data_IF_173702743844
#
_entry.id   IF_173702743844
#
_cell.length_a   1.000
_cell.length_b   1.000
_cell.length_c   1.000
_cell.angle_alpha   90.00
_cell.angle_beta   90.00
_cell.angle_gamma   90.00
#
_symmetry.space_group_name_H-M   'P 1'
#
loop_
_entity.id
_entity.type
_entity.pdbx_description
1 polymer ?
#
# COMPACT_ATOMS: atom_id res chain seq x y z
N UNK A 1 -39.03 2.89 1.77
CA UNK A 1 -38.58 2.90 0.13
C UNK A 1 -37.50 1.87 -0.14
N UNK A 2 -37.79 0.81 -0.64
CA UNK A 2 -36.59 -0.21 -1.09
C UNK A 2 -36.02 0.21 -2.13
N UNK A 3 -34.50 0.18 -1.38
CA UNK A 3 -33.51 0.77 -2.20
C UNK A 3 -33.21 -0.66 -2.67
N UNK A 4 -33.91 -0.84 -4.05
CA UNK A 4 -33.27 -1.36 -4.90
C UNK A 4 -31.89 -1.52 -5.23
N UNK A 5 -30.79 -2.77 -4.69
CA UNK A 5 -29.90 -2.83 -4.16
C UNK A 5 -29.31 -4.09 -5.61
N UNK A 6 -28.75 -2.77 -6.73
CA UNK A 6 -28.48 -3.49 -8.30
C UNK A 6 -26.78 -4.36 -7.51
N UNK A 7 -27.09 -5.27 -7.47
CA UNK A 7 -25.27 -6.10 -7.40
C UNK A 7 -24.43 -5.56 -8.37
N UNK A 8 -23.24 -5.28 -7.88
CA UNK A 8 -22.29 -4.66 -8.74
C UNK A 8 -21.24 -5.57 -9.01
N UNK A 9 -20.40 -5.61 -10.02
CA UNK A 9 -19.00 -6.10 -9.31
C UNK A 9 -18.40 -5.36 -9.12
N UNK A 10 -16.85 -5.38 -8.43
CA UNK A 10 -15.94 -4.18 -7.86
C UNK A 10 -14.60 -4.64 -8.21
N UNK A 11 -14.39 -3.94 -9.14
CA UNK A 11 -13.16 -3.77 -9.47
C UNK A 11 -12.00 -2.47 -9.34
N UNK A 12 -10.56 -2.96 -9.63
CA UNK A 12 -9.86 -1.47 -9.33
C UNK A 12 -8.36 -1.84 -9.56
N UNK A 13 -7.55 -0.99 -9.42
CA UNK A 13 -6.10 -1.35 -9.19
C UNK A 13 -5.52 -0.96 -7.69
N UNK A 14 -4.61 -1.29 -7.08
CA UNK A 14 -4.33 -1.29 -6.01
C UNK A 14 -2.63 -0.50 -6.46
N UNK A 15 -1.92 0.93 -6.03
CA UNK A 15 -0.46 1.38 -6.40
C UNK A 15 -0.88 2.20 -5.34
N UNK A 16 0.62 2.38 -4.97
CA UNK A 16 1.51 3.38 -3.87
C UNK A 16 1.82 4.87 -4.62
N UNK A 17 1.99 5.41 -4.17
CA UNK A 17 2.36 6.60 -4.14
C UNK A 17 3.47 7.27 -5.06
N UNK A 18 4.16 6.20 -5.61
CA UNK A 18 4.92 6.85 -6.85
C UNK A 18 4.46 6.08 -8.14
N UNK A 19 3.38 5.41 -8.07
CA UNK A 19 2.71 4.53 -9.03
C UNK A 19 2.74 3.32 -9.31
N UNK A 20 3.60 2.73 -8.47
CA UNK A 20 4.11 0.87 -8.09
C UNK A 20 2.85 -0.03 -8.24
N UNK A 21 2.45 -0.72 -8.68
CA UNK A 21 1.99 -1.71 -8.60
C UNK A 21 2.00 -2.62 -7.29
N UNK A 22 0.75 -2.75 -6.56
CA UNK A 22 0.79 -3.20 -4.87
C UNK A 22 0.39 -4.84 -5.17
N UNK A 23 1.34 -5.99 -5.43
CA UNK A 23 0.78 -7.16 -5.45
C UNK A 23 0.70 -7.51 -3.58
N UNK A 24 -0.62 -8.56 -4.07
CA UNK A 24 -1.07 -8.93 -2.37
C UNK A 24 -1.31 -7.78 -1.59
N UNK A 25 -2.17 -6.68 -2.02
CA UNK A 25 -2.63 -5.86 -1.57
C UNK A 25 -4.46 -6.95 -0.69
N UNK A 26 -4.96 -6.79 0.49
CA UNK A 26 -6.28 -7.21 0.35
C UNK A 26 -7.06 -6.47 0.40
N UNK A 27 -7.95 -6.64 0.17
CA UNK A 27 -9.53 -5.79 -0.54
C UNK A 27 -10.53 -6.87 -0.01
N UNK A 28 -11.05 -6.00 1.04
CA UNK A 28 -12.05 -6.95 1.90
C UNK A 28 -12.99 -6.30 1.91
N UNK A 29 -14.75 -7.23 2.09
CA UNK A 29 -15.73 -6.34 1.73
C UNK A 29 -16.29 -6.91 3.12
N UNK A 30 -16.42 -5.59 4.40
CA UNK A 30 -17.13 -5.66 5.66
C UNK A 30 -18.12 -6.05 6.15
N UNK A 31 -18.85 -5.85 4.94
CA UNK A 31 -20.78 -6.30 5.41
C UNK A 31 -20.63 -8.10 4.86
N UNK A 32 -19.72 -8.70 4.90
CA UNK A 32 -20.11 -10.20 4.61
C UNK A 32 -19.64 -10.89 5.89
N UNK A 33 -19.88 -11.50 6.16
CA UNK A 33 -19.74 -12.62 7.39
C UNK A 33 -18.34 -13.12 6.83
N UNK A 34 -17.28 -12.57 7.92
CA UNK A 34 -15.85 -13.60 8.27
C UNK A 34 -16.19 -14.88 8.09
N UNK A 35 -15.96 -16.11 7.38
CA UNK A 35 -15.89 -17.29 7.63
C UNK A 35 -14.31 -17.61 8.08
N UNK A 36 -14.44 -17.82 9.16
CA UNK A 36 -13.54 -18.61 10.16
C UNK A 36 -12.41 -17.24 10.78
N UNK A 37 -13.06 -16.36 10.53
CA UNK A 37 -12.07 -14.78 10.95
C UNK A 37 -11.99 -14.37 9.25
N UNK A 38 -11.58 -14.84 8.55
CA UNK A 38 -11.31 -14.12 7.03
C UNK A 38 -12.37 -13.52 6.40
N UNK A 39 -11.99 -12.69 6.20
CA UNK A 39 -13.01 -11.75 5.71
C UNK A 39 -13.15 -12.22 4.39
N UNK A 40 -14.46 -11.69 3.73
CA UNK A 40 -14.51 -12.04 2.50
C UNK A 40 -13.65 -10.98 1.49
N UNK A 41 -12.62 -11.50 0.57
CA UNK A 41 -12.42 -10.33 -0.08
C UNK A 41 -11.61 -10.84 -1.17
N UNK A 42 -10.38 -10.57 -1.96
CA UNK A 42 -9.10 -10.86 -3.15
C UNK A 42 -8.00 -10.17 -2.81
N UNK A 43 -6.97 -10.63 -3.18
CA UNK A 43 -5.61 -10.10 -3.32
C UNK A 43 -5.36 -9.89 -4.71
N UNK A 44 -4.86 -8.89 -4.66
CA UNK A 44 -4.35 -7.71 -5.78
C UNK A 44 -3.37 -8.98 -6.57
N UNK A 45 -3.31 -8.64 -7.84
CA UNK A 45 -1.78 -9.41 -8.49
C UNK A 45 -1.35 -8.96 -8.68
N UNK A 46 -0.05 -9.17 -9.56
CA UNK A 46 1.50 -8.75 -10.08
C UNK A 46 1.24 -7.31 -10.83
N UNK A 47 0.13 -7.12 -11.19
CA UNK A 47 -0.07 -5.55 -11.42
C UNK A 47 -0.74 -5.15 -10.74
N UNK A 48 -1.00 -5.03 -9.33
CA UNK A 48 -1.85 -4.54 -8.59
C UNK A 48 -3.89 -4.64 -9.14
N UNK A 49 -3.73 -5.01 -10.22
CA UNK A 49 -5.27 -5.76 -10.46
C UNK A 49 -6.17 -6.58 -9.51
N UNK A 50 -7.15 -5.91 -9.45
CA UNK A 50 -8.70 -6.83 -8.18
C UNK A 50 -9.46 -6.96 -9.00
N UNK A 51 -10.65 -7.94 -9.24
CA UNK A 51 -11.80 -8.19 -9.37
C UNK A 51 -12.40 -9.05 -8.59
N UNK A 52 -13.46 -8.42 -8.05
CA UNK A 52 -14.67 -9.42 -7.27
C UNK A 52 -15.98 -9.45 -7.84
N UNK A 53 -16.03 -10.41 -8.07
CA UNK A 53 -17.78 -10.45 -9.14
C UNK A 53 -18.68 -11.57 -8.02
N UNK A 54 -19.21 -10.67 -7.11
CA UNK A 54 -20.03 -11.53 -5.90
C UNK A 54 -21.39 -10.83 -6.80
N UNK A 55 -22.82 -11.89 -6.09
CA UNK A 55 -23.93 -11.30 -6.06
C UNK A 55 -24.19 -10.60 -5.68
N UNK A 56 -23.78 -10.81 -4.53
CA UNK A 56 -24.44 -9.60 -3.30
C UNK A 56 -24.09 -8.61 -3.11
N UNK A 57 -22.62 -7.93 -3.59
CA UNK A 57 -22.16 -6.73 -3.42
C UNK A 57 -22.75 -5.99 -3.84
N UNK A 58 -23.03 -4.31 -3.40
CA UNK A 58 -24.29 -3.60 -4.16
C UNK A 58 -23.14 -2.44 -4.04
N UNK A 59 -23.63 -1.08 -4.41
CA UNK A 59 -22.88 -0.09 -4.58
C UNK A 59 -22.27 0.82 -2.99
N UNK A 60 -23.33 0.41 -1.95
CA UNK A 60 -23.28 1.16 -0.82
C UNK A 60 -22.45 0.21 0.34
N UNK A 61 -21.74 -1.17 -0.20
CA UNK A 61 -21.29 -1.89 0.26
C UNK A 61 -19.81 -1.21 0.87
N UNK A 62 -19.44 -1.61 2.33
CA UNK A 62 -18.37 -1.50 2.89
C UNK A 62 -16.87 -2.10 2.72
N UNK A 63 -16.05 -1.53 2.29
CA UNK A 63 -14.89 -2.33 1.72
C UNK A 63 -13.76 -1.60 1.94
N UNK A 64 -12.83 -2.69 2.54
CA UNK A 64 -11.78 -2.19 3.78
C UNK A 64 -10.54 -2.88 2.73
N UNK A 65 -9.64 -2.04 2.28
CA UNK A 65 -8.05 -2.22 1.32
C UNK A 65 -6.79 -1.88 2.58
N UNK A 66 -6.19 -3.34 2.49
CA UNK A 66 -5.02 -3.54 3.41
C UNK A 66 -3.99 -3.90 2.92
N UNK A 67 -2.30 -3.23 2.73
CA UNK A 67 -1.41 -3.50 2.34
C UNK A 67 -0.10 -3.44 3.65
N UNK A 68 1.16 -4.74 3.68
CA UNK A 68 1.94 -4.62 4.65
C UNK A 68 2.65 -3.09 4.25
N UNK A 69 2.98 -1.89 5.41
CA UNK A 69 3.58 -0.92 5.99
C UNK A 69 2.57 0.18 5.14
N UNK A 70 1.28 0.24 4.62
CA UNK A 70 0.39 1.00 4.22
C UNK A 70 -0.79 1.34 5.14
N UNK A 71 -1.09 2.53 5.30
CA UNK A 71 -2.38 2.90 5.73
C UNK A 71 -3.92 2.14 5.25
N UNK A 72 -4.11 1.83 6.15
CA UNK A 72 -5.94 0.91 5.65
C UNK A 72 -6.73 2.23 5.22
N UNK A 73 -6.85 1.87 3.86
CA UNK A 73 -8.56 2.43 3.09
C UNK A 73 -9.70 1.86 3.78
N UNK A 74 -10.85 2.47 4.45
CA UNK A 74 -12.26 2.12 4.02
C UNK A 74 -12.82 2.95 3.58
N UNK A 75 -13.91 2.41 2.39
CA UNK A 75 -14.70 3.49 1.94
C UNK A 75 -15.78 2.35 1.32
N UNK A 76 -16.54 3.06 0.67
CA UNK A 76 -17.44 1.85 0.22
C UNK A 76 -17.31 1.87 -1.77
N UNK A 77 -18.04 0.74 -1.97
CA UNK A 77 -18.13 0.20 -3.58
C UNK A 77 -17.40 1.56 -4.39
N UNK A 78 -18.61 2.33 -4.29
CA UNK A 78 -19.36 3.47 -5.23
C UNK A 78 -17.94 4.38 -5.50
N UNK A 79 -17.53 4.23 -4.59
CA UNK A 79 -16.70 5.77 -4.55
C UNK A 79 -14.77 5.29 -4.57
N UNK A 80 -15.03 3.90 -5.00
CA UNK A 80 -13.59 3.21 -5.00
C UNK A 80 -13.67 1.73 -6.69
N UNK A 81 -14.64 1.82 -7.15
CA UNK A 81 -14.87 1.40 -8.13
C UNK A 81 -14.52 1.47 -9.33
N UNK A 82 -14.04 0.41 -10.37
CA UNK A 82 -12.88 1.14 -11.51
C UNK A 82 -12.31 2.14 -11.37
N UNK A 83 -11.20 2.13 -10.09
CA UNK A 83 -10.39 3.44 -9.66
C UNK A 83 -8.96 2.76 -9.73
N UNK A 84 -7.62 3.44 -9.92
CA UNK A 84 -6.72 3.24 -8.91
C UNK A 84 -6.93 3.86 -7.89
N UNK A 85 -6.25 3.07 -6.72
CA UNK A 85 -6.78 3.81 -5.29
C UNK A 85 -4.93 3.55 -5.14
N UNK A 86 -5.01 5.05 -4.37
CA UNK A 86 -3.25 5.24 -4.17
C UNK A 86 -3.27 4.88 -2.58
N UNK A 87 -2.57 4.08 -2.12
CA UNK A 87 -2.33 3.57 -0.84
C UNK A 87 -1.02 4.24 -0.02
N UNK A 88 -1.66 5.13 1.16
CA UNK A 88 -0.34 5.74 1.84
C UNK A 88 0.93 5.06 2.55
N UNK A 89 1.94 5.67 2.85
CA UNK A 89 2.61 4.98 4.23
C UNK A 89 2.06 5.43 5.49
N UNK A 90 1.87 4.16 6.26
CA UNK A 90 1.44 4.40 7.58
C UNK A 90 2.37 4.71 8.50
N UNK A 91 3.49 4.55 8.15
CA UNK A 91 4.64 5.39 8.87
C UNK A 91 5.12 6.52 9.31
N UNK A 92 4.09 7.63 8.12
CA UNK A 92 4.52 8.90 7.87
C UNK A 92 3.78 9.59 9.12
N UNK A 93 2.79 9.52 9.49
CA UNK A 93 2.29 9.56 10.86
C UNK A 93 2.53 9.33 12.63
N UNK A 94 3.93 9.18 12.77
CA UNK A 94 4.26 9.10 14.04
C UNK A 94 4.72 10.31 14.48
N UNK A 95 4.23 11.37 15.31
CA UNK A 95 4.92 12.32 16.16
C UNK A 95 6.10 12.44 16.77
N UNK A 96 7.06 12.69 15.62
CA UNK A 96 8.70 12.50 15.94
C UNK A 96 9.04 11.36 14.99
N UNK A 97 8.75 10.87 14.11
CA UNK A 97 9.36 10.55 12.61
C UNK A 97 9.41 11.12 11.17
N UNK A 98 9.59 12.32 11.13
CA UNK A 98 9.72 12.46 9.70
C UNK A 98 11.40 12.63 9.23
N UNK A 99 11.90 11.33 9.09
CA UNK A 99 13.02 10.73 8.10
C UNK A 99 12.42 10.74 7.17
N UNK A 100 12.93 11.26 6.09
CA UNK A 100 12.99 10.80 5.02
C UNK A 100 14.45 9.92 4.92
N UNK A 101 14.22 9.05 4.28
CA UNK A 101 15.47 8.11 4.52
C UNK A 101 16.45 8.42 3.26
N UNK A 102 17.05 9.78 3.42
CA UNK A 102 18.34 9.86 2.64
C UNK A 102 19.17 9.13 2.91
N UNK A 103 19.58 8.01 2.35
CA UNK A 103 20.85 7.50 2.57
C UNK A 103 22.20 9.00 2.33
N UNK A 104 22.51 8.84 4.09
CA UNK A 104 23.58 10.23 3.84
C UNK A 104 24.41 9.25 3.41
N UNK A 105 25.03 9.39 2.24
CA UNK A 105 26.98 9.54 1.86
C UNK A 105 27.65 9.24 2.93
N UNK A 106 28.18 8.32 3.68
CA UNK A 106 29.18 7.84 4.98
C UNK A 106 29.96 8.56 4.85
N UNK A 107 30.01 9.59 4.76
CA UNK A 107 31.49 10.90 4.76
C UNK A 107 32.45 10.38 6.07
N UNK A 108 31.86 9.32 6.92
CA UNK A 108 33.20 9.00 7.94
C UNK A 108 33.96 7.73 6.78
N UNK A 109 33.07 7.21 5.97
CA UNK A 109 33.77 6.23 5.10
C UNK A 109 34.74 6.79 3.91
N UNK A 110 34.50 8.01 3.54
CA UNK A 110 35.25 8.67 2.35
C UNK A 110 36.33 8.96 3.40
N UNK A 111 36.75 9.60 4.83
CA UNK A 111 37.56 10.01 5.39
C UNK A 111 38.39 9.53 5.40
N UNK A 112 38.21 8.05 5.89
CA UNK A 112 39.24 6.88 6.20
C UNK A 112 40.05 6.73 4.95
N UNK A 113 39.54 6.92 3.87
CA UNK A 113 40.23 6.27 2.06
C UNK A 113 41.64 7.14 1.98
N UNK A 114 41.53 8.44 2.76
CA UNK A 114 42.43 9.88 2.61
C UNK A 114 43.63 9.67 3.88
N UNK A 115 43.63 9.01 4.27
CA UNK A 115 44.36 8.87 5.45
C UNK A 115 45.31 7.89 5.31
N UNK A 116 45.02 6.35 4.23
CA UNK A 116 45.65 5.61 4.29
C UNK A 116 46.83 5.60 3.11
N UNK A 117 46.72 6.99 1.85
CA UNK A 117 47.34 7.30 1.10
C UNK A 117 48.29 8.35 1.51
N UNK A 118 47.54 9.29 2.66
CA UNK A 118 49.12 10.30 2.84
C UNK A 118 50.40 10.31 3.73
N UNK A 119 50.35 9.02 4.21
CA UNK A 119 51.51 8.64 5.01
C UNK A 119 52.65 7.90 4.43
N UNK A 120 52.34 7.89 2.81
CA UNK A 120 53.47 6.63 1.80
C UNK A 120 53.91 8.07 1.19
N UNK A 121 54.29 9.01 1.23
CA UNK A 121 54.90 10.18 0.82
C UNK A 121 56.02 11.12 1.76
N UNK A 122 55.50 11.09 2.57
CA UNK A 122 56.55 12.18 3.51
C UNK A 122 57.34 10.64 4.70
N UNK A 123 58.22 9.51 4.59
CA UNK A 123 59.45 9.15 4.87
C UNK A 123 59.99 9.53 3.77
N UNK A 124 61.51 10.55 4.27
CA UNK A 124 62.44 10.22 3.46
C UNK A 124 63.23 9.49 3.88
#
# INVERSE_FOLDING_TARGET
METKTNTVGFKGKVVDASGEALEGAHVSILDYPSFNGVPYGVLTDAKGDFSISDFNINNYSKVAISYVGKEQITDIVMNLNYKTIVMKDAFTNLPGYTGTYKKKPCWLCIAVLTALFGYSVYSK
#
